data_IF_149116512907
#
_entry.id   IF_149116512907
#
_cell.length_a   1.000
_cell.length_b   1.000
_cell.length_c   1.000
_cell.angle_alpha   90.00
_cell.angle_beta   90.00
_cell.angle_gamma   90.00
#
_symmetry.space_group_name_H-M   'P 1'
#
loop_
_entity.id
_entity.type
_entity.pdbx_description
1 polymer ?
#
# COMPACT_ATOMS: atom_id res chain seq x y z
N UNK A 1 57.17 10.18 8.04
CA UNK A 1 55.72 10.06 8.02
C UNK A 1 55.04 10.64 9.55
N UNK A 2 54.17 11.74 9.02
CA UNK A 2 53.13 12.43 9.86
C UNK A 2 52.73 11.43 10.83
N UNK A 3 52.63 10.58 12.28
CA UNK A 3 51.34 9.96 13.00
C UNK A 3 50.58 10.79 13.19
N UNK A 4 49.19 10.24 12.65
CA UNK A 4 47.68 10.35 13.18
C UNK A 4 47.57 10.46 14.59
N UNK A 5 47.39 11.59 14.93
CA UNK A 5 47.25 11.82 16.49
C UNK A 5 46.02 10.80 16.67
N UNK A 6 45.71 10.21 18.48
CA UNK A 6 45.05 9.53 18.68
C UNK A 6 43.29 10.39 18.53
N UNK A 7 43.39 11.71 18.95
CA UNK A 7 42.50 12.04 18.32
C UNK A 7 41.57 12.30 16.66
N UNK A 8 42.53 12.26 15.95
CA UNK A 8 42.47 12.07 14.30
C UNK A 8 41.84 10.55 14.19
N UNK A 9 42.38 9.33 14.74
CA UNK A 9 42.01 8.46 14.92
C UNK A 9 40.52 7.90 15.30
N UNK A 10 40.50 8.43 16.43
CA UNK A 10 38.78 8.26 17.02
C UNK A 10 38.07 9.17 16.20
N UNK A 11 38.29 10.34 15.49
CA UNK A 11 36.76 11.28 14.66
C UNK A 11 36.68 10.15 12.96
N UNK A 12 37.87 9.41 12.72
CA UNK A 12 37.99 8.38 11.45
C UNK A 12 36.79 7.84 11.99
N UNK A 13 37.38 6.72 13.23
CA UNK A 13 36.39 5.72 13.78
C UNK A 13 34.71 5.73 13.40
N UNK A 14 34.54 7.21 13.97
CA UNK A 14 33.37 7.99 14.36
C UNK A 14 32.39 7.79 12.78
N UNK A 15 33.27 8.47 12.07
CA UNK A 15 33.01 9.10 11.01
C UNK A 15 32.41 7.30 10.08
N UNK A 16 33.55 6.16 10.12
CA UNK A 16 33.20 5.15 9.45
C UNK A 16 31.78 4.29 10.55
N UNK A 17 31.80 4.46 11.22
CA UNK A 17 30.36 4.01 12.13
C UNK A 17 29.28 4.58 11.67
N UNK A 18 29.22 5.83 11.81
CA UNK A 18 28.12 6.92 11.20
C UNK A 18 27.90 5.88 9.95
N UNK A 19 28.78 6.63 8.92
CA UNK A 19 28.34 6.21 7.16
C UNK A 19 27.81 4.56 7.81
N UNK A 20 28.80 3.75 8.08
CA UNK A 20 28.67 2.33 8.19
C UNK A 20 27.23 1.23 9.09
N UNK A 21 26.46 1.90 10.11
CA UNK A 21 25.58 1.54 10.90
C UNK A 21 24.67 2.52 10.73
N UNK A 22 25.15 3.86 11.03
CA UNK A 22 23.57 4.63 11.49
C UNK A 22 23.09 5.11 9.90
N UNK A 23 23.59 5.62 8.83
CA UNK A 23 23.10 5.56 7.74
C UNK A 23 22.40 4.48 7.33
N UNK A 24 22.93 3.15 6.78
CA UNK A 24 22.20 2.20 6.20
C UNK A 24 20.73 1.46 7.36
N UNK A 25 20.71 1.95 9.01
CA UNK A 25 20.01 1.69 9.19
C UNK A 25 18.03 2.48 9.12
N UNK A 26 18.86 3.83 8.91
CA UNK A 26 18.08 4.89 8.24
C UNK A 26 17.09 4.29 6.77
N UNK A 27 17.85 3.63 6.55
CA UNK A 27 17.21 3.12 4.94
C UNK A 27 16.32 1.92 5.01
N UNK A 28 15.07 1.69 5.08
CA UNK A 28 13.79 0.91 5.05
C UNK A 28 13.77 -0.19 4.14
N UNK A 29 14.16 -0.89 4.61
CA UNK A 29 14.68 -2.38 3.76
C UNK A 29 13.42 -3.10 3.12
N UNK A 30 11.87 -2.64 3.62
CA UNK A 30 10.92 -3.02 3.05
C UNK A 30 10.21 -1.81 1.95
N UNK A 31 10.65 -0.48 1.80
CA UNK A 31 10.40 0.39 1.13
C UNK A 31 9.05 0.89 1.86
N UNK A 32 8.77 0.85 2.71
CA UNK A 32 7.68 0.94 3.67
C UNK A 32 8.68 2.60 4.49
N UNK A 33 7.57 3.41 4.75
CA UNK A 33 8.24 4.29 5.53
C UNK A 33 7.03 4.05 6.92
N UNK A 34 7.77 4.28 7.92
CA UNK A 34 7.29 4.58 9.34
C UNK A 34 6.66 5.36 9.13
N UNK A 35 4.98 5.32 9.53
CA UNK A 35 4.13 6.57 10.38
C UNK A 35 4.62 7.55 10.92
N UNK A 36 4.11 8.79 10.81
CA UNK A 36 4.32 9.63 11.50
C UNK A 36 3.51 10.06 12.65
N UNK A 37 3.75 10.33 13.81
CA UNK A 37 3.26 10.44 15.05
C UNK A 37 2.68 12.52 14.84
N UNK A 38 1.14 12.74 15.52
CA UNK A 38 0.51 11.69 16.28
C UNK A 38 -0.68 10.59 15.02
N UNK A 39 -0.57 11.29 13.79
CA UNK A 39 -1.38 10.48 12.82
C UNK A 39 -1.39 9.08 13.09
N UNK A 40 -0.16 8.74 13.08
CA UNK A 40 -0.13 7.24 13.07
C UNK A 40 -0.67 6.20 14.20
N UNK A 41 -1.03 7.05 15.42
CA UNK A 41 -1.82 6.88 17.10
C UNK A 41 -3.21 6.97 16.60
N UNK A 42 -3.75 8.14 15.74
CA UNK A 42 -4.60 8.60 15.81
C UNK A 42 -5.99 8.02 14.38
N UNK A 43 -4.99 7.84 13.41
CA UNK A 43 -5.38 7.13 12.21
C UNK A 43 -5.12 6.03 11.54
N UNK A 44 -6.13 5.29 11.17
CA UNK A 44 -5.59 3.88 10.35
C UNK A 44 -4.68 3.63 9.23
N UNK A 45 -4.07 2.75 9.06
CA UNK A 45 -2.71 3.11 7.83
C UNK A 45 -3.60 3.40 6.58
N UNK A 46 -4.73 3.41 6.25
CA UNK A 46 -5.61 3.45 5.01
C UNK A 46 -6.20 4.84 5.06
N UNK A 47 -6.26 5.24 6.32
CA UNK A 47 -7.93 6.67 6.43
C UNK A 47 -7.69 7.80 4.97
N UNK A 48 -6.37 8.03 4.41
CA UNK A 48 -6.33 9.05 3.60
C UNK A 48 -6.86 8.56 2.13
N UNK A 49 -7.17 7.53 1.78
CA UNK A 49 -8.01 6.41 0.73
C UNK A 49 -9.07 6.02 0.72
N UNK A 50 -9.93 5.29 2.59
CA UNK A 50 -10.50 5.17 2.92
C UNK A 50 -11.32 5.51 4.05
N UNK A 51 -12.73 5.70 3.79
CA UNK A 51 -13.56 6.89 4.94
C UNK A 51 -13.43 5.20 5.83
N UNK A 52 -12.53 5.98 7.22
CA UNK A 52 -12.40 5.24 8.44
C UNK A 52 -13.90 5.30 8.74
N UNK A 53 -14.30 4.24 9.94
CA UNK A 53 -16.05 4.13 10.42
C UNK A 53 -15.47 5.02 11.23
N UNK A 54 -16.61 5.54 11.44
CA UNK A 54 -17.19 6.57 12.58
C UNK A 54 -16.81 6.06 14.54
N UNK A 55 -17.09 4.71 14.46
CA UNK A 55 -16.93 4.08 16.05
C UNK A 55 -15.71 2.74 15.35
N UNK A 56 -14.64 3.21 14.99
CA UNK A 56 -14.10 1.80 14.77
C UNK A 56 -13.24 0.94 15.99
N UNK A 57 -13.97 -0.24 15.17
CA UNK A 57 -13.41 -1.58 16.62
C UNK A 57 -13.86 -2.89 16.10
N UNK A 58 -14.17 -3.73 16.82
CA UNK A 58 -14.56 -5.24 16.61
C UNK A 58 -16.32 -5.07 16.11
N UNK A 59 -16.74 -5.35 14.66
CA UNK A 59 -17.94 -5.43 14.27
C UNK A 59 -18.57 -6.72 15.00
N UNK A 60 -19.52 -6.85 16.29
CA UNK A 60 -19.81 -7.83 17.15
C UNK A 60 -21.30 -8.43 16.04
N UNK A 61 -21.61 -7.84 15.01
CA UNK A 61 -22.89 -8.25 14.06
C UNK A 61 -22.67 -8.87 12.47
N UNK A 62 -21.33 -8.38 12.33
CA UNK A 62 -20.96 -9.24 11.18
C UNK A 62 -20.72 -10.91 11.69
N UNK A 63 -20.94 -11.63 10.75
CA UNK A 63 -20.37 -13.06 10.41
C UNK A 63 -19.87 -13.37 9.12
N UNK A 64 -19.55 -14.60 8.49
CA UNK A 64 -19.07 -14.85 7.76
C UNK A 64 -19.75 -14.63 6.54
N UNK A 65 -21.23 -15.24 6.94
CA UNK A 65 -22.19 -15.44 5.60
C UNK A 65 -22.40 -13.86 5.60
N UNK A 66 -22.67 -12.81 6.41
CA UNK A 66 -22.95 -11.03 6.50
C UNK A 66 -21.69 -10.42 5.18
N UNK A 67 -20.81 -11.16 4.98
CA UNK A 67 -19.33 -10.24 4.71
C UNK A 67 -19.24 -10.85 3.26
N UNK A 68 -19.67 -12.10 3.12
CA UNK A 68 -19.43 -12.53 1.44
C UNK A 68 -20.12 -11.90 0.43
N UNK A 69 -21.25 -11.11 0.55
CA UNK A 69 -22.31 -10.14 -0.29
C UNK A 69 -21.33 -9.42 -0.83
N UNK A 70 -20.27 -8.43 0.21
CA UNK A 70 -19.47 -7.79 -0.25
C UNK A 70 -18.09 -7.70 -1.16
N UNK A 71 -18.14 -9.44 -1.30
CA UNK A 71 -16.89 -9.72 -2.01
C UNK A 71 -17.33 -10.52 -2.76
N UNK A 72 -17.76 -10.56 -3.99
CA UNK A 72 -18.42 -11.98 -4.66
C UNK A 72 -17.31 -12.41 -5.23
N UNK A 73 -17.31 -13.59 -5.55
CA UNK A 73 -16.77 -14.93 -6.66
C UNK A 73 -17.76 -14.80 -7.60
N UNK A 74 -17.59 -14.63 -8.74
CA UNK A 74 -18.32 -14.96 -10.12
C UNK A 74 -17.48 -16.11 -10.60
N UNK A 75 -18.07 -17.01 -11.07
CA UNK A 75 -18.40 -18.17 -11.70
C UNK A 75 -17.78 -17.90 -13.46
N UNK A 76 -17.08 -18.96 -13.79
CA UNK A 76 -16.35 -18.37 -15.75
C UNK A 76 -17.77 -17.88 -16.48
N UNK A 77 -18.91 -18.59 -16.10
CA UNK A 77 -20.08 -18.00 -17.18
C UNK A 77 -20.51 -17.02 -16.94
N UNK A 78 -20.28 -16.25 -15.84
CA UNK A 78 -20.75 -15.07 -15.07
C UNK A 78 -20.43 -13.84 -16.05
N UNK A 79 -21.35 -12.64 -16.10
CA UNK A 79 -20.59 -11.60 -17.04
C UNK A 79 -19.98 -10.59 -16.08
N UNK A 80 -19.79 -10.83 -14.67
CA UNK A 80 -19.00 -10.08 -14.25
C UNK A 80 -17.16 -10.69 -13.74
N UNK A 81 -16.49 -9.48 -13.44
CA UNK A 81 -15.21 -10.08 -13.82
C UNK A 81 -14.73 -10.42 -11.96
N UNK A 82 -13.83 -11.05 -11.53
CA UNK A 82 -13.40 -11.79 -10.61
C UNK A 82 -11.92 -10.56 -10.19
N UNK A 83 -11.04 -9.70 -11.36
CA UNK A 83 -10.02 -9.32 -11.36
C UNK A 83 -10.47 -7.85 -10.87
N UNK A 84 -11.18 -7.74 -9.14
CA UNK A 84 -11.43 -6.56 -8.75
C UNK A 84 -10.17 -5.65 -8.48
N UNK A 85 -9.96 -4.26 -8.49
CA UNK A 85 -8.49 -3.72 -8.21
C UNK A 85 -9.34 -3.53 -7.22
N UNK A 86 -9.99 -2.45 -7.22
CA UNK A 86 -10.17 -1.44 -6.22
C UNK A 86 -11.38 -1.72 -5.46
N UNK A 87 -11.35 -2.19 -3.97
CA UNK A 87 -12.09 -2.75 -3.40
C UNK A 87 -13.00 -1.40 -2.65
N UNK A 88 -14.57 -1.41 -1.90
CA UNK A 88 -14.84 -0.81 -1.63
C UNK A 88 -14.37 -0.47 -0.22
N UNK A 89 -13.66 -1.92 0.54
CA UNK A 89 -13.55 -1.67 1.51
C UNK A 89 -11.84 -2.34 1.59
N UNK A 90 -11.02 -1.54 2.57
CA UNK A 90 -9.32 -2.47 2.02
C UNK A 90 -9.88 -4.02 2.66
N UNK A 91 -10.31 -4.23 2.23
CA UNK A 91 -9.80 -5.87 2.35
C UNK A 91 -10.99 -7.00 1.44
N UNK A 92 -10.29 -7.90 0.84
CA UNK A 92 -10.45 -9.31 -0.05
C UNK A 92 -11.67 -10.08 0.47
N UNK A 93 -12.50 -9.69 1.42
CA UNK A 93 -13.35 -10.94 2.48
C UNK A 93 -12.47 -11.89 3.03
N UNK A 94 -11.32 -12.30 2.89
CA UNK A 94 -10.69 -12.91 3.92
C UNK A 94 -10.09 -12.56 5.13
N UNK A 95 -10.51 -11.30 5.36
CA UNK A 95 -10.08 -11.20 6.75
C UNK A 95 -10.90 -12.05 7.90
N UNK A 96 -10.21 -12.58 8.82
CA UNK A 96 -10.84 -13.11 9.97
C UNK A 96 -10.20 -12.91 11.50
N UNK A 97 -11.22 -12.89 12.35
CA UNK A 97 -12.39 -12.86 12.49
C UNK A 97 -13.21 -12.10 11.53
N UNK A 98 -14.54 -12.54 11.13
CA UNK A 98 -15.52 -11.51 10.11
C UNK A 98 -15.47 -10.23 10.47
N UNK A 99 -15.94 -10.04 12.21
CA UNK A 99 -15.93 -8.82 12.64
C UNK A 99 -14.83 -7.52 12.92
N UNK A 100 -13.79 -8.00 12.20
CA UNK A 100 -12.35 -7.32 11.73
C UNK A 100 -12.62 -6.71 10.13
N UNK A 101 -13.55 -7.87 9.23
CA UNK A 101 -13.91 -7.51 8.20
C UNK A 101 -14.46 -5.79 7.42
N UNK A 102 -15.55 -5.72 8.63
CA UNK A 102 -16.12 -4.10 8.11
C UNK A 102 -16.12 -3.32 9.35
N UNK A 103 -14.96 -3.67 10.56
CA UNK A 103 -15.10 -2.43 11.86
C UNK A 103 -14.20 -1.47 11.85
N UNK A 104 -13.25 -1.46 11.05
CA UNK A 104 -12.17 -0.35 11.03
C UNK A 104 -12.41 0.74 9.80
N UNK A 105 -13.15 0.45 8.70
CA UNK A 105 -13.44 1.06 7.13
C UNK A 105 -14.80 1.16 6.85
N UNK A 106 -15.66 2.19 6.63
CA UNK A 106 -17.01 2.44 5.84
C UNK A 106 -17.07 2.00 4.99
N UNK A 107 -18.01 1.81 3.74
CA UNK A 107 -18.06 1.90 2.33
C UNK A 107 -17.01 3.29 1.75
N UNK A 108 -16.11 2.97 1.02
CA UNK A 108 -15.31 4.13 -0.08
C UNK A 108 -16.02 3.81 -1.22
N UNK A 109 -16.48 4.67 -2.14
CA UNK A 109 -16.57 5.10 -3.56
C UNK A 109 -14.94 5.19 -3.99
N UNK A 110 -14.77 3.72 -5.10
CA UNK A 110 -13.42 4.22 -5.24
C UNK A 110 -13.04 5.40 -6.55
N UNK A 111 -11.90 5.97 -6.44
CA UNK A 111 -11.33 6.85 -7.38
C UNK A 111 -10.95 5.96 -8.35
N UNK A 112 -11.56 5.18 -9.34
CA UNK A 112 -10.93 4.63 -11.04
C UNK A 112 -10.31 5.66 -11.00
N UNK A 113 -9.03 5.23 -12.18
CA UNK A 113 -8.09 6.23 -12.64
C UNK A 113 -8.65 5.73 -14.25
N UNK A 114 -9.31 7.16 -14.66
CA UNK A 114 -9.26 6.90 -16.86
C UNK A 114 -7.91 5.90 -16.82
N UNK A 115 -8.65 4.84 -17.83
CA UNK A 115 -7.70 3.55 -18.51
C UNK A 115 -6.42 4.58 -19.35
N UNK A 116 -5.86 4.44 -19.39
CA UNK A 116 -4.30 4.56 -19.75
C UNK A 116 -4.90 4.99 -22.02
N UNK A 117 -4.60 6.37 -22.24
CA UNK A 117 -4.93 6.95 -23.46
C UNK A 117 -3.93 5.70 -24.61
N UNK A 118 -4.52 5.12 -25.20
CA UNK A 118 -4.01 3.89 -25.93
C UNK A 118 -3.32 4.85 -26.81
N UNK A 119 -2.08 4.32 -27.72
CA UNK A 119 -1.41 4.98 -29.01
C UNK A 119 -2.12 5.54 -30.04
N UNK A 120 -2.38 7.05 -30.53
CA UNK A 120 -2.85 7.18 -31.70
C UNK A 120 -2.92 6.23 -33.07
N UNK A 121 -3.55 5.95 -33.80
CA UNK A 121 -3.73 5.03 -34.70
C UNK A 121 -2.91 5.94 -35.86
N UNK A 122 -2.59 6.92 -35.90
CA UNK A 122 -1.93 8.22 -36.76
C UNK A 122 -0.73 8.20 -36.69
N UNK A 123 -0.01 7.81 -35.54
CA UNK A 123 1.72 8.12 -35.58
C UNK A 123 2.49 7.31 -35.47
N UNK A 124 2.47 5.65 -34.94
CA UNK A 124 3.47 5.07 -34.81
C UNK A 124 3.00 3.69 -35.43
N UNK A 125 4.03 3.06 -35.63
CA UNK A 125 3.53 1.15 -35.85
C UNK A 125 3.80 0.83 -34.41
N UNK A 126 1.98 -0.12 -33.79
CA UNK A 126 1.73 -0.76 -32.76
C UNK A 126 2.00 -2.30 -32.60
N UNK A 127 2.40 -2.31 -31.26
CA UNK A 127 2.25 -3.85 -30.99
C UNK A 127 1.78 -3.93 -29.59
N UNK A 128 0.58 -4.61 -29.78
CA UNK A 128 -0.38 -4.75 -28.59
C UNK A 128 -0.73 -3.10 -28.14
N UNK A 129 -0.44 -3.28 -26.94
CA UNK A 129 -0.63 -1.64 -25.79
C UNK A 129 0.33 -0.56 -25.75
N UNK A 130 1.93 -1.01 -26.82
CA UNK A 130 2.86 -0.43 -27.02
C UNK A 130 3.29 0.44 -28.46
N UNK A 131 3.56 0.86 -28.55
CA UNK A 131 4.20 1.89 -29.35
C UNK A 131 5.50 1.57 -29.81
N UNK A 132 5.99 1.11 -30.67
CA UNK A 132 7.02 0.59 -31.95
C UNK A 132 7.93 1.41 -32.13
N UNK A 133 9.20 2.23 -31.67
CA UNK A 133 9.95 3.05 -32.07
C UNK A 133 11.07 2.37 -32.69
N UNK A 134 10.92 2.37 -34.02
CA UNK A 134 11.49 1.71 -35.33
C UNK A 134 12.87 2.14 -35.78
#
# INVERSE_FOLDING_TARGET
>A
MNQLNSTGLVSLIMIFVILGVILPLMTNKEGMSAGIYPNAVENPLLSDSYKVNKSPGYDWTSSASNIYVDYPSFSANHCGTNNIRYWRRPTNGQCSPPGMCQGLYDLTEQKIPPPPIGPSFSQTPRVNYFVSND
#
